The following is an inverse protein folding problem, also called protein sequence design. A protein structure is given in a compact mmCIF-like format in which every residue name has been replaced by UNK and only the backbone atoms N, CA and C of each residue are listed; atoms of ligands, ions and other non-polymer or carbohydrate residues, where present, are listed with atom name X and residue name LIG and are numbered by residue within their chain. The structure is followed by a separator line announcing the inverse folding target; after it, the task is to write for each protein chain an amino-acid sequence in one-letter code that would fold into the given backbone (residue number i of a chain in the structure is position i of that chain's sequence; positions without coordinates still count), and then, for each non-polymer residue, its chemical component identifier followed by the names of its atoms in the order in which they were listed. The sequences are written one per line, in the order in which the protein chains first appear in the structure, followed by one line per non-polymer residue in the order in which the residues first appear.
data_IF_913889306863
#
_entry.id   IF_913889306863
#
_cell.length_a   1.000
_cell.length_b   1.000
_cell.length_c   1.000
_cell.angle_alpha   90.00
_cell.angle_beta   90.00
_cell.angle_gamma   90.00
#
_symmetry.space_group_name_H-M   'P 1'
#
loop_
_entity.id
_entity.type
_entity.pdbx_description
1 polymer ?
#
# COMPACT_ATOMS: atom_id res chain seq x y z
N UNK A 1 9.19 -13.59 -5.90
CA UNK A 1 9.76 -12.21 -5.96
C UNK A 1 10.64 -12.24 -3.62
N UNK A 2 11.45 -11.94 -3.52
CA UNK A 2 12.32 -11.53 -2.35
C UNK A 2 11.18 -10.53 -1.96
N UNK A 3 10.71 -9.99 -0.58
CA UNK A 3 10.03 -9.17 0.14
C UNK A 3 10.29 -7.90 -0.14
N UNK A 4 11.50 -7.77 0.18
CA UNK A 4 12.03 -6.62 -0.46
C UNK A 4 11.54 -5.65 -1.74
N UNK A 5 11.98 -6.96 -2.91
CA UNK A 5 11.77 -6.59 -4.60
C UNK A 5 9.78 -5.82 -4.43
N UNK A 6 9.22 -7.14 -3.60
CA UNK A 6 7.83 -6.93 -3.36
C UNK A 6 7.53 -5.72 -3.00
N UNK A 7 7.91 -5.15 -1.56
CA UNK A 7 7.74 -3.68 -1.70
C UNK A 7 8.02 -2.88 -2.55
N UNK A 8 9.11 -2.63 -3.08
CA UNK A 8 9.67 -1.73 -3.92
C UNK A 8 8.54 -1.56 -4.90
N UNK A 9 8.17 -2.88 -5.55
CA UNK A 9 7.25 -2.82 -6.68
C UNK A 9 5.78 -2.26 -6.02
N UNK A 10 5.37 -2.30 -5.31
CA UNK A 10 4.43 -1.79 -4.89
C UNK A 10 4.14 -0.72 -4.58
N UNK A 11 5.78 0.09 -3.67
CA UNK A 11 5.76 0.99 -4.29
C UNK A 11 5.64 2.23 -5.74
N UNK A 12 5.23 1.60 -6.29
CA UNK A 12 5.40 2.09 -7.99
C UNK A 12 3.95 2.63 -7.37
N UNK A 13 2.78 2.31 -6.83
CA UNK A 13 1.48 2.91 -6.92
C UNK A 13 1.69 4.43 -6.50
N UNK A 14 2.46 5.20 -5.90
CA UNK A 14 2.76 6.56 -5.77
C UNK A 14 2.55 7.52 -7.04
N UNK A 15 3.68 6.87 -8.02
CA UNK A 15 3.35 8.10 -9.17
C UNK A 15 2.44 6.94 -10.03
N UNK A 16 1.72 5.65 -10.26
CA UNK A 16 0.77 5.54 -10.85
C UNK A 16 -0.30 6.44 -10.26
N UNK A 17 -0.51 6.12 -8.74
CA UNK A 17 -1.97 7.24 -8.85
C UNK A 17 -1.94 8.65 -9.14
N UNK A 18 -0.41 8.81 -9.11
CA UNK A 18 -0.64 10.79 -10.02
C UNK A 18 -0.82 10.61 -10.84
N UNK A 19 -0.26 9.85 -11.77
CA UNK A 19 -1.13 9.75 -13.36
C UNK A 19 -2.52 9.50 -13.44
N UNK A 20 -2.89 8.78 -12.78
CA UNK A 20 -4.85 9.03 -12.49
C UNK A 20 -5.04 9.59 -12.15
N UNK A 21 -4.70 10.85 -11.01
CA UNK A 21 -4.79 12.01 -11.15
C UNK A 21 -4.60 13.05 -12.18
N UNK A 22 -4.01 13.02 -12.71
CA UNK A 22 -3.75 13.51 -14.12
C UNK A 22 -4.55 13.14 -15.07
N UNK A 23 -4.88 11.65 -15.66
CA UNK A 23 -5.77 11.62 -16.34
C UNK A 23 -7.11 11.62 -16.67
N UNK A 24 -8.08 11.39 -15.00
CA UNK A 24 -8.97 12.27 -14.50
C UNK A 24 -9.17 13.66 -14.36
N UNK A 25 -8.56 13.79 -13.45
CA UNK A 25 -8.89 15.57 -13.33
C UNK A 25 -7.89 16.12 -13.96
N UNK A 26 -7.20 15.99 -14.98
CA UNK A 26 -6.73 16.81 -15.85
C UNK A 26 -5.59 17.88 -14.96
N UNK A 27 -4.92 17.04 -13.67
CA UNK A 27 -4.34 18.40 -12.83
C UNK A 27 -2.43 17.82 -13.15
N UNK A 28 -2.00 18.29 -13.70
CA UNK A 28 -0.44 18.38 -13.54
C UNK A 28 -0.18 18.65 -12.64
N UNK A 29 0.82 17.32 -11.68
CA UNK A 29 1.35 17.94 -10.59
C UNK A 29 2.29 18.76 -10.73
N UNK A 30 2.35 19.73 -9.35
CA UNK A 30 3.50 21.07 -9.59
C UNK A 30 4.81 19.98 -8.86
N UNK A 31 6.01 21.17 -9.14
CA UNK A 31 7.21 20.42 -9.39
C UNK A 31 7.92 19.85 -7.61
N UNK A 32 6.84 20.69 -6.25
CA UNK A 32 6.94 19.72 -5.44
C UNK A 32 6.55 18.57 -5.18
N UNK A 33 5.47 18.12 -5.85
CA UNK A 33 5.00 16.63 -6.00
C UNK A 33 5.90 15.90 -6.69
N UNK A 34 6.31 16.27 -7.70
CA UNK A 34 7.38 15.50 -8.61
C UNK A 34 8.57 15.14 -7.80
N UNK A 35 9.35 15.82 -6.84
CA UNK A 35 10.22 15.93 -5.91
C UNK A 35 9.84 15.04 -4.76
N UNK A 36 8.62 15.46 -4.46
CA UNK A 36 8.36 14.17 -3.29
C UNK A 36 8.07 12.53 -3.36
N UNK A 37 7.70 12.46 -4.78
CA UNK A 37 7.49 11.32 -5.73
C UNK A 37 8.74 10.25 -5.85
N UNK A 38 10.06 11.55 -6.53
CA UNK A 38 10.78 11.07 -5.87
C UNK A 38 12.14 10.62 -4.85
N UNK A 39 11.78 11.81 -3.90
CA UNK A 39 11.89 10.83 -2.70
C UNK A 39 11.50 9.99 -2.21
N UNK A 40 10.08 9.54 -2.26
CA UNK A 40 9.33 8.75 -1.63
C UNK A 40 10.14 7.23 -2.17
N UNK A 41 10.07 7.37 -3.87
CA UNK A 41 10.96 6.45 -4.43
C UNK A 41 11.92 5.62 -4.25
N UNK A 42 13.05 6.64 -3.62
CA UNK A 42 14.66 6.40 -3.23
C UNK A 42 14.29 5.41 -1.93
N UNK A 43 13.42 6.48 -1.14
CA UNK A 43 13.04 6.03 0.14
C UNK A 43 12.84 4.72 0.13
N UNK A 44 11.97 4.49 -0.54
CA UNK A 44 11.24 2.67 -0.42
C UNK A 44 12.01 1.71 -0.96
N UNK A 45 13.44 2.15 -1.91
CA UNK A 45 14.82 1.45 -1.81
C UNK A 45 15.20 0.79 -1.17
N UNK A 46 16.04 2.19 -0.13
CA UNK A 46 16.34 2.16 0.97
C UNK A 46 15.88 1.33 2.29
N UNK A 47 14.90 1.69 2.67
CA UNK A 47 13.66 1.31 3.67
C UNK A 47 13.35 -0.46 3.26
N UNK A 48 13.36 -0.53 2.02
CA UNK A 48 13.19 -2.14 1.46
C UNK A 48 14.57 -3.26 2.13
N UNK A 49 15.13 -2.54 2.49
CA UNK A 49 16.39 -4.07 2.84
C UNK A 49 17.37 -4.35 1.71
N UNK A 50 16.71 -3.92 0.85
CA UNK A 50 17.46 -4.97 -0.63
C UNK A 50 18.95 -4.85 -0.19
N UNK A 51 19.67 -6.32 -0.19
CA UNK A 51 20.85 -6.35 -0.43
C UNK A 51 21.46 -5.89 -2.01
N UNK A 52 21.69 -5.20 -2.02
CA UNK A 52 22.40 -4.80 -3.77
C UNK A 52 23.60 -6.14 -4.04
N UNK A 53 23.36 -6.79 -4.90
CA UNK A 53 23.99 -7.83 -5.25
C UNK A 53 23.51 -9.18 -5.30
N UNK A 54 22.22 -9.50 -5.10
CA UNK A 54 21.54 -10.72 -5.20
C UNK A 54 20.80 -10.65 -7.03
N UNK A 55 21.40 -11.34 -7.61
CA UNK A 55 21.11 -11.44 -9.26
C UNK A 55 19.53 -11.13 -9.18
N UNK A 56 18.86 -10.46 -10.05
CA UNK A 56 17.36 -10.67 -10.48
C UNK A 56 16.96 -11.11 -11.66
N UNK A 57 16.82 -12.16 -11.09
CA UNK A 57 16.21 -13.58 -12.25
C UNK A 57 14.14 -13.52 -12.34
N UNK A 58 14.08 -12.52 -12.94
CA UNK A 58 12.23 -12.51 -12.95
C UNK A 58 11.60 -11.75 -14.23
N UNK A 59 11.37 -12.30 -15.08
CA UNK A 59 10.30 -11.74 -15.85
C UNK A 59 8.53 -12.05 -15.22
N UNK A 60 8.70 -12.96 -14.42
CA UNK A 60 7.34 -13.50 -13.80
C UNK A 60 6.39 -12.44 -12.77
N UNK A 61 7.85 -12.00 -12.11
CA UNK A 61 7.49 -11.48 -10.48
C UNK A 61 7.49 -10.18 -10.43
N UNK A 62 8.72 -9.45 -11.89
CA UNK A 62 8.41 -8.06 -11.94
C UNK A 62 6.61 -8.14 -12.72
N UNK A 63 6.46 -8.79 -13.27
CA UNK A 63 5.05 -8.50 -14.11
C UNK A 63 3.81 -8.85 -12.74
N UNK A 64 3.54 -9.44 -12.01
CA UNK A 64 3.23 -9.53 -10.82
C UNK A 64 3.09 -8.23 -10.12
N UNK A 65 4.50 -8.02 -9.76
CA UNK A 65 4.79 -6.78 -8.48
C UNK A 65 3.94 -5.48 -8.84
N UNK A 66 4.16 -5.17 -10.63
CA UNK A 66 4.01 -4.33 -11.34
C UNK A 66 2.32 -4.19 -11.88
N UNK A 67 1.67 -5.49 -11.34
CA UNK A 67 0.13 -5.62 -11.54
C UNK A 67 -0.01 -5.03 -10.33
N UNK A 68 0.20 -5.36 -9.19
CA UNK A 68 -0.09 -4.97 -7.33
C UNK A 68 0.18 -3.82 -7.38
N UNK A 69 0.71 -3.16 -8.00
CA UNK A 69 0.91 -1.64 -7.87
C UNK A 69 -0.08 -1.08 -8.61
N UNK A 70 -0.42 -1.31 -9.42
CA UNK A 70 -1.59 -0.74 -10.73
C UNK A 70 -2.60 -1.35 -9.47
N UNK A 71 -3.15 -2.13 -9.44
CA UNK A 71 -4.51 -2.70 -8.52
C UNK A 71 -4.75 -1.83 -7.25
N UNK A 72 -3.35 -1.79 -6.88
CA UNK A 72 -3.01 -1.03 -5.30
C UNK A 72 -3.65 0.71 -5.65
N UNK A 73 -3.54 0.94 -6.72
CA UNK A 73 -3.08 2.25 -7.18
C UNK A 73 -4.93 2.92 -7.03
N UNK A 74 -5.06 1.52 -8.34
CA UNK A 74 -6.99 1.76 -8.57
C UNK A 74 -7.91 1.69 -7.41
N UNK A 75 -7.24 0.45 -6.47
CA UNK A 75 -8.30 0.77 -4.75
C UNK A 75 -8.30 2.22 -4.33
N UNK A 76 -6.71 2.98 -3.96
CA UNK A 76 -7.04 4.11 -3.56
C UNK A 76 -7.88 5.16 -4.52
N UNK A 77 -7.68 5.16 -5.73
CA UNK A 77 -7.69 6.39 -7.01
C UNK A 77 -9.70 5.74 -6.49
N UNK A 78 -10.42 4.61 -6.78
CA UNK A 78 -11.72 4.09 -6.52
C UNK A 78 -12.32 4.73 -4.99
N UNK A 79 -11.66 4.21 -4.17
CA UNK A 79 -11.56 5.06 -2.75
C UNK A 79 -12.27 7.01 -2.45
N UNK A 80 -11.58 7.17 -3.69
CA UNK A 80 -11.19 8.78 -3.98
C UNK A 80 -12.52 9.24 -4.73
N UNK A 81 -12.92 8.19 -5.45
CA UNK A 81 -14.32 8.81 -6.98
C UNK A 81 -15.28 7.69 -6.79
N UNK A 82 -15.20 6.89 -6.28
CA UNK A 82 -16.55 5.93 -6.28
C UNK A 82 -17.37 5.89 -5.33
N UNK A 83 -18.99 6.32 -5.83
CA UNK A 83 -19.88 6.33 -4.23
C UNK A 83 -19.81 7.28 -3.53
N UNK A 84 -19.24 8.43 -4.16
CA UNK A 84 -19.23 9.84 -3.24
C UNK A 84 -20.67 9.62 -2.38
N UNK A 85 -21.86 9.59 -2.87
CA UNK A 85 -22.96 9.50 -2.29
C UNK A 85 -23.27 8.55 -1.02
N UNK A 86 -22.74 7.26 -1.16
CA UNK A 86 -22.76 6.55 -0.11
C UNK A 86 -21.54 6.15 1.08
N UNK A 87 -22.29 5.75 2.29
CA UNK A 87 -21.47 5.59 3.63
C UNK A 87 -20.38 4.84 3.31
N UNK A 88 -19.21 5.57 4.31
CA UNK A 88 -18.03 5.40 4.22
C UNK A 88 -17.86 3.35 4.91
N UNK A 89 -18.66 3.75 5.60
CA UNK A 89 -18.56 1.94 6.16
C UNK A 89 -19.01 0.93 5.14
N UNK A 90 -20.63 1.35 4.56
CA UNK A 90 -20.87 0.94 3.46
C UNK A 90 -20.01 0.19 2.45
N UNK A 91 -19.76 1.13 1.66
CA UNK A 91 -18.61 1.22 0.57
C UNK A 91 -17.22 0.47 0.77
N UNK A 92 -16.68 1.04 2.08
CA UNK A 92 -15.43 -0.10 2.56
C UNK A 92 -16.10 -1.60 3.04
N UNK A 93 -17.03 -1.85 3.02
CA UNK A 93 -17.60 -3.12 3.27
C UNK A 93 -17.97 -4.03 2.14
N UNK A 94 -18.16 -3.01 1.01
CA UNK A 94 -18.66 -3.79 -0.64
C UNK A 94 -17.57 -3.93 -1.31
N UNK A 95 -15.95 -2.98 -0.69
CA UNK A 95 -14.96 -3.21 -1.49
C UNK A 95 -14.35 -4.74 -0.22
N UNK A 96 -14.15 -5.10 0.25
CA UNK A 96 -13.90 -5.96 1.64
C UNK A 96 -14.35 -7.07 1.10
N UNK A 97 -15.36 -7.26 0.88
CA UNK A 97 -16.58 -8.14 0.12
C UNK A 97 -16.09 -8.72 -0.89
N UNK A 98 -15.72 -7.70 -2.10
CA UNK A 98 -15.76 -7.56 -3.19
C UNK A 98 -14.32 -8.62 -3.20
N UNK A 99 -13.40 -7.93 -2.74
CA UNK A 99 -11.92 -9.10 -2.86
C UNK A 99 -12.10 -10.21 -1.45
N UNK A 100 -13.00 -10.28 -0.82
CA UNK A 100 -13.04 -11.77 -0.55
C UNK A 100 -13.46 -12.55 -1.12
N UNK A 101 -14.87 -12.45 -2.21
CA UNK A 101 -15.09 -13.37 -3.01
C UNK A 101 -14.63 -13.31 -4.16
N UNK A 102 -13.26 -12.65 -5.17
CA UNK A 102 -12.21 -12.69 -5.85
C UNK A 102 -11.21 -13.89 -5.56
N UNK A 103 -10.66 -13.62 -4.14
CA UNK A 103 -9.65 -14.42 -3.54
C UNK A 103 -10.52 -15.45 -3.39
N UNK A 104 -11.24 -16.03 -2.85
CA UNK A 104 -12.08 -17.24 -2.73
C UNK A 104 -12.47 -18.19 -3.92
N UNK A 105 -12.51 -17.58 -5.10
CA UNK A 105 -12.34 -18.08 -6.52
C UNK A 105 -11.54 -18.13 -6.99
N UNK A 106 -10.24 -18.03 -6.81
CA UNK A 106 -8.81 -18.25 -7.07
C UNK A 106 -8.30 -19.37 -6.05
N UNK A 107 -8.58 -19.16 -4.88
CA UNK A 107 -7.91 -19.74 -3.96
C UNK A 107 -8.98 -20.06 -2.91
N UNK A 108 -9.91 -21.51 -3.02
CA UNK A 108 -10.67 -21.72 -2.04
C UNK A 108 -10.17 -22.05 -0.60
N UNK A 109 -11.00 -21.85 0.01
CA UNK A 109 -10.70 -21.69 1.74
C UNK A 109 -10.35 -22.95 1.94
N UNK A 110 -9.33 -24.04 2.00
CA UNK A 110 -8.95 -25.09 2.43
C UNK A 110 -9.08 -25.36 3.53
N UNK A 111 -8.42 -24.31 4.61
CA UNK A 111 -8.52 -24.22 5.92
C UNK A 111 -9.91 -24.45 7.09
N UNK A 112 -11.10 -23.89 6.15
CA UNK A 112 -12.25 -24.32 6.30
C UNK A 112 -12.51 -25.51 6.67
N UNK A 113 -12.08 -26.20 5.87
CA UNK A 113 -12.52 -28.50 5.76
C UNK A 113 -12.00 -28.79 7.22
N UNK A 114 -10.53 -28.11 7.71
CA UNK A 114 -9.83 -28.88 8.81
C UNK A 114 -9.93 -27.70 9.89
N UNK A 115 -10.95 -28.48 11.26
CA UNK A 115 -11.30 -27.40 12.69
C UNK A 115 -9.95 -27.09 13.60
N UNK A 116 -9.15 -28.11 13.51
CA UNK A 116 -7.44 -27.58 13.89
C UNK A 116 -7.11 -26.45 13.05
N UNK A 117 -6.77 -26.87 11.96
CA UNK A 117 -5.99 -25.57 11.42
C UNK A 117 -7.11 -24.34 11.57
N UNK A 118 -8.26 -24.29 11.30
CA UNK A 118 -8.83 -23.33 11.35
C UNK A 118 -8.94 -22.56 12.95
N UNK A 119 -9.15 -23.45 13.89
CA UNK A 119 -9.04 -22.72 15.32
C UNK A 119 -7.49 -22.26 15.52
N UNK A 120 -6.15 -22.44 14.93
CA UNK A 120 -5.31 -21.92 15.32
C UNK A 120 -4.89 -20.54 14.33
N UNK A 121 -5.20 -20.95 13.29
CA UNK A 121 -5.78 -19.44 12.07
C UNK A 121 -6.22 -18.06 12.65
N UNK A 122 -7.04 -18.37 13.61
CA UNK A 122 -8.62 -17.59 13.34
C UNK A 122 -7.95 -16.74 14.56
N UNK A 123 -7.14 -16.48 15.61
CA UNK A 123 -6.95 -15.21 16.03
C UNK A 123 -5.81 -14.48 14.97
N UNK A 124 -4.99 -14.89 14.33
CA UNK A 124 -4.40 -14.41 13.76
C UNK A 124 -4.90 -13.77 12.46
N UNK A 125 -5.86 -14.50 11.87
CA UNK A 125 -6.53 -14.42 10.32
C UNK A 125 -8.03 -12.85 11.29
N UNK A 126 -8.28 -12.94 12.87
CA UNK A 126 -9.67 -12.21 12.71
C UNK A 126 -8.10 -10.33 12.63
N UNK A 127 -7.28 -10.43 13.48
CA UNK A 127 -5.54 -9.62 13.76
C UNK A 127 -6.20 -8.93 12.02
N UNK A 128 -5.42 -9.99 11.07
CA UNK A 128 -5.13 -9.51 9.70
C UNK A 128 -5.98 -8.85 9.07
N UNK A 129 -7.30 -9.43 9.46
CA UNK A 129 -8.24 -8.96 8.80
C UNK A 129 -9.16 -7.94 9.23
N UNK A 130 -9.02 -7.36 10.40
CA UNK A 130 -9.47 -6.10 11.07
C UNK A 130 -8.54 -4.65 10.35
N UNK A 131 -7.40 -5.12 10.97
CA UNK A 131 -6.06 -3.86 10.69
C UNK A 131 -5.94 -3.96 9.14
N UNK A 132 -5.84 -5.02 8.39
CA UNK A 132 -5.28 -5.07 6.94
C UNK A 132 -6.36 -4.89 6.25
N UNK A 133 -7.71 -5.46 5.93
CA UNK A 133 -8.78 -5.82 5.34
C UNK A 133 -10.05 -4.52 5.81
N UNK A 134 -10.30 -4.26 6.63
CA UNK A 134 -11.68 -3.75 7.31
C UNK A 134 -11.19 -2.21 7.54
N UNK A 135 -9.97 -1.65 8.31
CA UNK A 135 -9.73 -0.44 8.64
C UNK A 135 -8.96 0.39 7.66
N UNK A 136 -8.00 -0.16 6.79
CA UNK A 136 -7.78 0.42 5.62
C UNK A 136 -8.57 1.20 4.43
N UNK A 137 -9.59 0.64 4.33
CA UNK A 137 -10.66 0.68 3.09
C UNK A 137 -11.61 1.43 3.86
N UNK A 138 -11.87 1.47 4.81
CA UNK A 138 -12.88 2.35 5.61
C UNK A 138 -12.14 3.76 5.97
N UNK A 139 -10.68 4.23 6.27
CA UNK A 139 -9.92 5.36 6.24
C UNK A 139 -10.06 5.52 4.83
N UNK A 140 -9.41 4.61 4.17
CA UNK A 140 -9.48 5.82 2.80
C UNK A 140 -10.67 5.76 2.09
N UNK A 141 -11.78 5.42 2.25
CA UNK A 141 -13.28 6.00 1.77
C UNK A 141 -13.74 6.87 2.75
N UNK A 142 -13.39 7.58 3.93
CA UNK A 142 -13.31 8.47 4.70
C UNK A 142 -12.17 9.69 4.17
N UNK A 143 -11.47 9.34 3.62
CA UNK A 143 -9.81 10.24 3.74
C UNK A 143 -9.80 10.67 2.33
N UNK A 144 -9.33 9.80 1.66
CA UNK A 144 -9.11 10.03 -0.10
C UNK A 144 -10.13 11.00 -0.48
N UNK A 145 -11.24 10.78 -0.77
CA UNK A 145 -12.23 12.03 -1.12
C UNK A 145 -12.38 13.34 -0.88
N UNK A 146 -11.71 13.73 0.16
CA UNK A 146 -11.60 15.11 1.17
C UNK A 146 -10.28 15.73 0.62
N UNK A 147 -8.88 14.91 0.39
CA UNK A 147 -7.33 15.37 -0.01
C UNK A 147 -7.63 14.69 -1.91
N UNK A 148 -8.02 13.96 -2.11
CA UNK A 148 -7.79 13.28 -3.64
C UNK A 148 -7.33 12.08 -3.55
N UNK A 149 -7.13 11.63 -4.58
CA UNK A 149 -6.14 10.40 -4.53
C UNK A 149 -4.76 10.12 -4.47
N UNK A 150 -4.51 11.62 -5.45
CA UNK A 150 -2.58 11.43 -5.59
C UNK A 150 -2.45 12.36 -4.28
N UNK A 151 -2.27 12.90 -3.35
CA UNK A 151 -2.06 13.11 -2.19
C UNK A 151 -2.31 11.99 -1.52
N UNK A 152 -3.23 11.29 -1.41
CA UNK A 152 -3.62 10.24 -1.02
C UNK A 152 -2.43 9.22 -0.92
N UNK A 153 -2.07 8.88 -2.47
CA UNK A 153 -1.09 8.13 -2.72
C UNK A 153 0.31 8.63 -1.69
N UNK A 154 0.46 9.43 -2.14
CA UNK A 154 1.48 10.32 -1.29
C UNK A 154 1.41 9.56 0.13
N UNK A 155 0.55 10.16 0.98
CA UNK A 155 0.39 10.04 2.62
C UNK A 155 -0.05 8.31 2.93
N UNK A 156 -0.39 7.25 2.28
CA UNK A 156 -0.53 5.78 2.18
C UNK A 156 1.36 5.53 1.73
N UNK A 157 1.78 6.09 1.42
CA UNK A 157 3.44 5.65 1.83
C UNK A 157 4.02 5.60 3.28
N UNK A 158 3.47 6.29 4.09
CA UNK A 158 3.70 6.14 5.30
C UNK A 158 3.50 4.88 5.92
N UNK A 159 2.67 3.46 4.99
CA UNK A 159 2.69 2.41 5.78
C UNK A 159 4.39 1.89 5.77
N UNK A 160 5.04 1.86 4.89
CA UNK A 160 6.52 1.39 4.78
C UNK A 160 7.16 1.86 6.16
N UNK A 161 7.35 3.10 6.73
CA UNK A 161 8.20 3.38 7.67
C UNK A 161 6.67 3.18 9.12
N UNK A 162 6.12 2.80 9.18
CA UNK A 162 4.75 2.35 10.55
C UNK A 162 5.53 0.80 10.53
N UNK A 163 5.36 -0.09 9.10
CA UNK A 163 5.71 -1.46 9.28
C UNK A 163 7.46 -1.26 9.71
N UNK A 164 8.13 -0.58 9.39
CA UNK A 164 9.62 -0.94 9.73
C UNK A 164 9.37 -0.97 11.52
N UNK A 165 9.10 0.25 12.38
CA UNK A 165 8.66 0.90 13.33
C UNK A 165 8.16 -0.31 14.33
N UNK A 166 6.74 -1.16 13.50
CA UNK A 166 6.30 -2.34 14.21
C UNK A 166 7.17 -3.22 14.00
N UNK A 167 7.81 -3.67 13.17
CA UNK A 167 8.79 -4.89 13.05
C UNK A 167 10.04 -4.58 13.93
N UNK A 168 10.51 -3.36 14.33
CA UNK A 168 11.62 -3.16 15.59
C UNK A 168 11.06 -2.86 16.77
N UNK A 169 10.12 -2.91 17.39
CA UNK A 169 9.38 -2.48 18.58
C UNK A 169 8.83 -3.20 19.00
N UNK A 170 7.91 -4.31 17.92
CA UNK A 170 6.97 -5.17 18.84
C UNK A 170 7.41 -6.39 18.24
N UNK A 171 8.34 -6.35 17.12
CA UNK A 171 8.68 -8.09 16.69
C UNK A 171 10.30 -8.05 16.98
N UNK A 172 10.89 -7.07 17.27
CA UNK A 172 12.16 -7.14 17.84
C UNK A 172 12.90 -7.71 16.82
N UNK A 173 12.72 -7.43 15.65
CA UNK A 173 13.69 -7.56 14.37
C UNK A 173 14.69 -6.69 14.28
N UNK A 174 16.01 -6.83 13.63
CA UNK A 174 16.49 -6.06 13.39
C UNK A 174 16.83 -5.20 12.33
N UNK A 175 16.70 -3.65 12.77
CA UNK A 175 16.37 -2.69 11.48
C UNK A 175 17.97 -2.63 10.94
N UNK A 176 18.11 -2.40 9.77
CA UNK A 176 19.26 -1.83 9.04
C UNK A 176 19.40 -0.37 9.27
N UNK A 177 20.47 0.35 9.07
CA UNK A 177 20.45 1.63 9.19
C UNK A 177 20.07 2.26 7.67
N UNK A 178 20.18 1.24 6.70
CA UNK A 178 19.89 2.33 5.50
C UNK A 178 18.16 2.02 5.42
N UNK A 179 17.35 1.00 6.72
CA UNK A 179 16.34 1.32 6.19
C UNK A 179 15.41 1.81 6.88
N UNK A 180 16.37 2.29 8.48
CA UNK A 180 15.72 3.70 8.71
C UNK A 180 16.19 4.99 7.78
N UNK A 181 17.53 5.67 7.52
CA UNK A 181 17.55 6.22 6.67
C UNK A 181 16.37 5.91 5.31
N UNK A 182 16.06 5.17 4.42
CA UNK A 182 14.72 4.76 3.79
C UNK A 182 13.07 5.58 4.53
N UNK A 183 13.39 5.07 5.75
CA UNK A 183 12.28 5.51 6.16
C UNK A 183 11.59 7.06 6.46
N UNK A 184 12.69 7.57 7.16
CA UNK A 184 13.02 9.22 7.42
C UNK A 184 12.84 9.57 5.99
N UNK A 185 13.61 9.57 5.01
CA UNK A 185 13.35 9.86 3.78
C UNK A 185 11.83 9.81 3.12
N UNK A 186 11.40 8.78 3.77
CA UNK A 186 9.60 8.56 3.36
C UNK A 186 9.15 9.57 3.64
N UNK A 187 8.72 9.77 5.02
CA UNK A 187 8.29 11.08 6.33
C UNK A 187 8.93 12.10 5.48
N UNK A 188 10.04 12.33 4.88
CA UNK A 188 10.44 14.17 4.29
C UNK A 188 9.47 14.01 3.15
N UNK A 189 9.57 12.89 1.76
CA UNK A 189 8.72 12.95 0.57
C UNK A 189 7.70 13.02 1.02
N UNK A 190 6.65 12.09 2.67
CA UNK A 190 5.27 12.69 2.28
C UNK A 190 5.19 14.12 2.90
N UNK A 191 6.10 14.94 3.79
CA UNK A 191 6.36 16.61 4.40
C UNK A 191 5.97 16.94 2.99
N UNK A 192 7.08 16.81 1.97
CA UNK A 192 7.11 18.39 0.74
C UNK A 192 5.89 17.95 -0.14
N UNK A 193 5.35 16.92 -0.42
CA UNK A 193 4.15 16.58 -0.87
C UNK A 193 2.90 17.04 -0.41
N UNK A 194 2.61 17.29 0.99
CA UNK A 194 1.58 17.92 1.33
C UNK A 194 1.64 19.25 2.07
N UNK A 195 3.13 20.49 1.05
CA UNK A 195 3.23 21.60 1.38
C UNK A 195 2.67 21.95 0.31
N UNK A 196 1.60 21.46 -0.41
CA UNK A 196 0.76 22.18 -1.51
C UNK A 196 -0.11 23.33 -0.99
N UNK A 197 -0.35 24.46 -0.69
CA UNK A 197 -1.11 25.48 -1.00
C UNK A 197 -1.34 26.11 -2.37
#
# INVERSE_FOLDING_TARGET
LDASLAIIFLFQFVWIGTIFDILLFKKIPGCRKAVSILILLAGSVLASGLEIGRGISFPVGVFWGALSAVSYSLVILASGVVGLGISPVFKSAMMSVGAAAVIFFYLPPLFLTDADLFLSVMPYGILLGLFGIVVPPFLFSVGIPKIGPGLGSILTASELPTALLMSFFVLHEPVGVYQWIGAALIFVGIVVGNVEK
#
